data_IF_120822333019
#
_entry.id   IF_120822333019
#
_cell.length_a   1.000
_cell.length_b   1.000
_cell.length_c   1.000
_cell.angle_alpha   90.00
_cell.angle_beta   90.00
_cell.angle_gamma   90.00
#
_symmetry.space_group_name_H-M   'P 1'
#
loop_
_entity.id
_entity.type
_entity.pdbx_description
1 polymer ?
#
# COMPACT_ATOMS: atom_id res chain seq x y z
N UNK A 1 66.30 19.61 -24.04
CA UNK A 1 66.93 19.08 -24.99
C UNK A 1 65.72 17.63 -26.01
N UNK A 2 65.22 17.53 -26.84
CA UNK A 2 64.84 16.67 -27.87
C UNK A 2 63.66 16.26 -27.52
N UNK A 3 62.61 16.27 -28.57
CA UNK A 3 61.72 15.48 -28.11
C UNK A 3 61.60 14.06 -28.43
N UNK A 4 60.56 13.48 -27.97
CA UNK A 4 60.24 11.97 -29.27
C UNK A 4 58.80 11.22 -28.87
N UNK A 5 58.07 11.37 -30.16
CA UNK A 5 56.87 10.43 -30.11
C UNK A 5 57.31 10.30 -31.92
N UNK A 6 56.51 9.22 -32.46
CA UNK A 6 55.14 8.38 -32.28
C UNK A 6 55.07 6.95 -32.16
N UNK A 7 53.98 6.32 -32.36
CA UNK A 7 53.34 5.02 -32.68
C UNK A 7 53.71 5.28 -33.71
N UNK A 8 52.91 3.63 -34.64
CA UNK A 8 52.70 2.31 -34.31
C UNK A 8 53.44 1.16 -33.98
N UNK A 9 53.36 -0.26 -34.46
CA UNK A 9 51.56 -1.36 -34.63
C UNK A 9 51.88 -2.41 -33.94
N UNK A 10 51.27 -3.34 -33.63
CA UNK A 10 49.74 -3.71 -34.21
C UNK A 10 49.54 -5.38 -34.10
N UNK A 11 48.05 -5.78 -34.27
CA UNK A 11 47.52 -7.40 -34.35
C UNK A 11 47.48 -7.83 -33.08
N UNK A 12 46.63 -8.63 -33.18
CA UNK A 12 45.39 -9.34 -33.06
C UNK A 12 44.17 -9.69 -31.93
N UNK A 13 43.12 -10.03 -32.47
CA UNK A 13 42.35 -10.45 -31.71
C UNK A 13 41.27 -11.62 -31.64
N UNK A 14 41.54 -12.37 -30.75
CA UNK A 14 40.00 -13.69 -30.75
C UNK A 14 39.74 -14.04 -28.73
N UNK A 15 39.03 -14.07 -28.34
CA UNK A 15 38.02 -15.21 -28.95
C UNK A 15 36.96 -15.36 -28.02
N UNK A 16 35.88 -16.00 -27.94
CA UNK A 16 35.28 -16.19 -27.01
C UNK A 16 35.42 -17.47 -26.11
N UNK A 17 35.72 -17.82 -24.92
CA UNK A 17 35.75 -18.77 -24.17
C UNK A 17 35.13 -18.87 -22.95
N UNK A 18 33.66 -19.15 -23.32
CA UNK A 18 32.77 -19.32 -21.92
C UNK A 18 32.44 -19.91 -20.77
N UNK A 19 32.99 -20.28 -19.86
CA UNK A 19 33.35 -21.62 -18.59
C UNK A 19 32.09 -21.90 -19.03
N UNK A 20 31.66 -22.44 -18.83
CA UNK A 20 30.59 -23.95 -18.94
C UNK A 20 30.01 -24.31 -17.69
N UNK A 21 30.16 -23.60 -16.45
CA UNK A 21 29.65 -23.87 -15.31
C UNK A 21 28.41 -22.79 -14.86
N UNK A 22 28.03 -22.21 -15.30
CA UNK A 22 26.87 -21.47 -14.60
C UNK A 22 25.46 -22.04 -15.58
N UNK A 23 25.82 -23.40 -16.00
CA UNK A 23 24.54 -23.91 -16.73
C UNK A 23 23.34 -23.64 -15.92
N UNK A 24 23.43 -24.16 -14.67
CA UNK A 24 22.57 -24.27 -13.21
C UNK A 24 21.96 -23.01 -12.69
N UNK A 25 22.02 -21.67 -13.45
CA UNK A 25 20.57 -20.92 -13.00
C UNK A 25 19.39 -20.88 -13.80
N UNK A 26 19.63 -21.41 -14.36
CA UNK A 26 18.41 -21.49 -15.73
C UNK A 26 16.94 -22.09 -14.86
N UNK A 27 16.75 -21.75 -13.75
CA UNK A 27 15.63 -22.38 -13.24
C UNK A 27 14.42 -21.08 -11.96
N UNK A 28 14.75 -20.55 -12.20
CA UNK A 28 13.76 -19.11 -11.48
C UNK A 28 13.83 -17.49 -12.03
N UNK A 29 13.04 -17.38 -13.15
CA UNK A 29 12.19 -17.29 -13.82
C UNK A 29 11.09 -15.96 -12.99
N UNK A 30 11.27 -14.74 -13.78
CA UNK A 30 10.83 -13.53 -14.18
C UNK A 30 9.85 -12.84 -13.52
N UNK A 31 10.42 -12.30 -12.71
CA UNK A 31 9.56 -10.97 -12.60
C UNK A 31 10.37 -9.87 -11.38
N UNK A 32 10.72 -8.25 -11.66
CA UNK A 32 11.04 -7.46 -11.22
C UNK A 32 11.18 -6.45 -12.09
N UNK A 33 10.01 -6.60 -13.23
CA UNK A 33 10.00 -4.88 -13.99
C UNK A 33 8.92 -4.01 -12.41
N UNK A 34 9.89 -3.76 -11.66
CA UNK A 34 9.25 -2.40 -11.07
C UNK A 34 8.98 -1.01 -11.60
N UNK A 35 7.78 -0.52 -12.16
CA UNK A 35 7.63 0.78 -12.02
C UNK A 35 7.73 1.52 -10.85
N UNK A 36 8.66 2.64 -11.01
CA UNK A 36 9.05 3.69 -9.57
C UNK A 36 7.56 4.31 -9.59
N UNK A 37 6.71 3.95 -8.98
CA UNK A 37 5.73 4.59 -8.37
C UNK A 37 5.92 6.04 -7.34
N UNK A 38 6.59 7.34 -7.88
CA UNK A 38 6.56 7.91 -7.15
C UNK A 38 5.31 8.15 -6.15
N UNK A 39 5.63 8.24 -4.71
CA UNK A 39 4.41 8.06 -4.05
C UNK A 39 5.28 8.94 -3.41
N UNK A 40 4.19 10.65 -3.40
CA UNK A 40 4.42 11.74 -2.89
C UNK A 40 4.26 11.60 -1.41
N UNK A 41 5.10 12.07 -0.47
CA UNK A 41 4.36 12.42 0.94
C UNK A 41 3.61 13.34 0.91
N UNK A 42 2.42 13.77 0.59
CA UNK A 42 1.65 14.84 1.10
C UNK A 42 1.46 14.69 2.75
N UNK A 43 2.06 15.80 3.24
CA UNK A 43 2.29 15.76 4.93
C UNK A 43 1.11 16.74 4.93
N UNK A 44 0.08 15.98 5.43
CA UNK A 44 -0.60 16.12 6.33
C UNK A 44 -0.60 16.44 7.78
N UNK A 45 -1.53 17.88 8.20
CA UNK A 45 -1.16 18.19 9.62
C UNK A 45 -1.53 17.33 10.35
N UNK A 46 -0.83 15.85 10.61
CA UNK A 46 -1.14 15.10 11.73
C UNK A 46 -1.90 15.71 12.88
N UNK A 47 -1.85 16.54 13.89
CA UNK A 47 -2.36 17.53 14.89
C UNK A 47 -3.88 17.60 14.60
N UNK A 48 -4.06 18.43 13.34
CA UNK A 48 -5.45 18.95 13.06
C UNK A 48 -6.34 17.63 12.89
N UNK A 49 -5.97 16.41 12.41
CA UNK A 49 -6.28 15.23 11.85
C UNK A 49 -7.00 14.69 13.46
N UNK A 50 -5.53 14.43 13.68
CA UNK A 50 -6.36 13.88 14.79
C UNK A 50 -6.85 14.30 16.19
N UNK A 51 -6.87 15.65 16.59
CA UNK A 51 -7.78 16.19 17.24
C UNK A 51 -9.00 15.98 16.64
N UNK A 52 -9.84 15.76 15.84
CA UNK A 52 -11.00 15.71 15.14
C UNK A 52 -11.13 13.91 15.26
N UNK A 53 -10.50 13.19 15.20
CA UNK A 53 -10.30 11.65 14.90
C UNK A 53 -11.02 11.35 16.90
N UNK A 54 -9.98 11.93 17.89
CA UNK A 54 -10.06 11.72 19.04
C UNK A 54 -11.47 11.70 19.65
N UNK A 55 -11.95 12.60 19.34
CA UNK A 55 -13.79 12.83 19.37
C UNK A 55 -14.56 11.69 19.31
N UNK A 56 -14.38 10.91 17.95
CA UNK A 56 -14.96 9.93 17.16
C UNK A 56 -14.12 8.14 17.44
N UNK A 57 -13.13 8.26 18.22
CA UNK A 57 -13.28 6.77 19.30
C UNK A 57 -13.30 6.85 20.72
N UNK A 58 -14.30 7.91 21.15
CA UNK A 58 -14.98 8.08 22.24
C UNK A 58 -16.00 6.48 23.16
N UNK A 59 -16.01 6.57 23.89
CA UNK A 59 -16.62 5.36 24.68
C UNK A 59 -18.53 5.11 24.36
N UNK A 60 -18.70 6.10 23.50
CA UNK A 60 -19.60 6.09 22.96
C UNK A 60 -20.31 5.69 21.89
N UNK A 61 -19.10 5.31 21.24
CA UNK A 61 -19.43 4.76 19.78
C UNK A 61 -19.42 2.98 19.65
N UNK A 62 -20.65 3.06 19.24
CA UNK A 62 -21.79 1.61 19.42
C UNK A 62 -21.44 0.92 18.33
N UNK A 63 -20.28 0.48 18.57
CA UNK A 63 -19.94 -1.09 17.58
C UNK A 63 -20.51 -2.41 17.86
N UNK A 64 -21.16 -2.86 16.63
CA UNK A 64 -22.07 -3.82 16.17
C UNK A 64 -20.76 -4.54 15.16
N UNK A 65 -20.37 -5.82 15.54
CA UNK A 65 -19.14 -6.52 14.90
C UNK A 65 -19.78 -6.67 13.65
N UNK A 66 -19.03 -6.20 12.17
CA UNK A 66 -19.93 -6.81 10.92
C UNK A 66 -18.66 -8.14 10.60
N UNK A 67 -19.61 -9.23 10.46
CA UNK A 67 -19.53 -10.45 9.81
C UNK A 67 -19.54 -10.38 8.43
N UNK A 68 -19.13 -10.28 7.41
CA UNK A 68 -19.15 -10.09 6.47
C UNK A 68 -19.96 -9.74 5.57
N UNK A 69 -19.90 -8.17 5.57
CA UNK A 69 -20.78 -7.02 4.61
C UNK A 69 -19.59 -6.27 4.31
N UNK A 70 -20.29 -5.22 3.30
CA UNK A 70 -19.30 -4.43 3.08
C UNK A 70 -18.56 -3.32 4.38
N UNK A 71 -17.71 -2.52 4.29
CA UNK A 71 -17.47 -1.28 5.14
C UNK A 71 -17.74 -0.33 4.53
N UNK A 72 -18.50 0.41 5.00
CA UNK A 72 -18.94 1.78 4.67
C UNK A 72 -17.99 2.78 5.63
N UNK A 73 -18.10 3.98 5.45
CA UNK A 73 -17.36 5.49 5.86
C UNK A 73 -17.86 4.91 7.25
N UNK A 74 -17.02 4.86 7.98
CA UNK A 74 -17.77 3.90 9.75
C UNK A 74 -17.15 3.20 9.98
N UNK A 75 -16.89 2.04 9.47
CA UNK A 75 -16.87 1.02 9.45
C UNK A 75 -15.48 0.47 9.60
N UNK A 76 -15.39 -0.87 10.63
CA UNK A 76 -14.01 -1.46 10.47
C UNK A 76 -13.49 -2.02 9.76
N UNK A 77 -12.82 -2.34 9.43
CA UNK A 77 -12.07 -2.94 8.01
C UNK A 77 -11.27 -4.31 8.23
N UNK A 78 -10.92 -4.72 9.88
CA UNK A 78 -10.71 -5.92 10.29
C UNK A 78 -11.40 -6.04 11.79
N UNK A 79 -12.72 -6.89 11.63
CA UNK A 79 -13.74 -6.77 12.53
C UNK A 79 -13.47 -8.51 13.06
N UNK A 80 -12.49 -9.09 12.76
CA UNK A 80 -12.32 -10.57 13.03
C UNK A 80 -10.85 -10.09 14.18
N UNK A 81 -10.43 -9.14 14.46
CA UNK A 81 -9.29 -9.13 15.37
C UNK A 81 -9.55 -8.12 16.57
N UNK A 82 -8.72 -8.18 17.75
CA UNK A 82 -9.58 -7.22 18.88
C UNK A 82 -8.35 -6.26 18.82
N UNK A 83 -8.43 -5.25 17.38
CA UNK A 83 -7.46 -4.44 17.03
C UNK A 83 -9.33 -2.71 16.29
N UNK A 84 -8.74 -2.16 16.31
CA UNK A 84 -9.49 -0.94 15.59
C UNK A 84 -9.14 0.19 14.47
N UNK A 85 -9.61 -0.65 13.79
CA UNK A 85 -9.42 -0.14 12.19
C UNK A 85 -10.09 0.65 11.08
N UNK A 86 -10.80 1.92 11.77
CA UNK A 86 -11.81 2.76 11.42
C UNK A 86 -11.83 3.05 9.70
N UNK A 87 -12.46 3.03 8.60
CA UNK A 87 -12.50 3.47 7.47
C UNK A 87 -13.21 4.78 7.65
N UNK A 88 -12.40 6.10 7.74
CA UNK A 88 -12.88 6.99 7.92
C UNK A 88 -13.42 8.22 6.92
N UNK A 89 -12.89 8.23 5.79
CA UNK A 89 -13.15 8.69 4.36
C UNK A 89 -12.94 7.98 3.67
N UNK A 90 -13.96 7.62 2.34
CA UNK A 90 -13.40 6.95 0.84
C UNK A 90 -14.76 8.05 0.16
N UNK A 91 -13.10 8.91 -1.03
CA UNK A 91 -13.65 9.63 -1.54
C UNK A 91 -13.15 9.12 -3.13
N UNK A 92 -14.28 9.17 -4.11
CA UNK A 92 -13.69 9.17 -5.46
C UNK A 92 -13.72 10.53 -6.97
N UNK A 93 -12.34 10.74 -6.81
CA UNK A 93 -12.63 11.94 -7.77
C UNK A 93 -12.24 12.11 -9.31
N UNK A 94 -13.10 12.63 -9.92
CA UNK A 94 -12.38 12.64 -11.52
C UNK A 94 -11.08 13.33 -11.66
N UNK A 95 -10.54 12.57 -12.13
CA UNK A 95 -8.54 13.17 -12.64
C UNK A 95 -8.78 12.56 -13.98
N UNK A 96 -7.59 13.36 -14.73
CA UNK A 96 -7.42 13.29 -16.09
C UNK A 96 -7.16 12.46 -17.06
N UNK A 97 -6.66 10.70 -15.97
CA UNK A 97 -5.94 9.60 -16.64
C UNK A 97 -7.15 8.24 -16.14
N UNK A 98 -8.12 8.93 -15.08
CA UNK A 98 -9.15 7.95 -14.94
C UNK A 98 -10.34 8.58 -13.44
N UNK A 99 -10.32 7.69 -12.39
CA UNK A 99 -10.32 8.28 -11.31
C UNK A 99 -9.90 8.06 -9.72
N UNK A 100 -10.18 9.07 -9.15
CA UNK A 100 -8.84 9.03 -7.66
C UNK A 100 -9.65 8.08 -7.05
N UNK A 101 -9.70 7.12 -6.02
CA UNK A 101 -9.93 6.60 -5.27
C UNK A 101 -8.59 6.98 -3.67
N UNK A 102 -9.23 8.09 -2.59
CA UNK A 102 -8.91 8.50 -1.71
C UNK A 102 -9.44 7.66 -0.35
N UNK A 103 -8.47 6.81 0.03
CA UNK A 103 -9.03 6.13 1.54
C UNK A 103 -8.32 6.91 2.74
N UNK A 104 -9.19 7.53 3.80
CA UNK A 104 -8.47 8.06 5.03
C UNK A 104 -8.95 7.04 5.91
N UNK A 105 -7.75 6.06 6.50
CA UNK A 105 -7.71 5.30 7.94
C UNK A 105 -7.23 6.02 9.02
N UNK A 106 -8.16 5.39 10.30
CA UNK A 106 -7.45 5.67 11.35
C UNK A 106 -7.48 3.99 12.26
N UNK A 107 -6.66 3.57 12.92
CA UNK A 107 -5.46 3.00 13.59
C UNK A 107 -5.60 2.71 14.69
N UNK A 108 -6.03 2.12 16.11
CA UNK A 108 -5.93 2.31 17.19
C UNK A 108 -5.33 1.09 17.78
N UNK A 109 -4.12 0.62 18.28
CA UNK A 109 -3.68 -0.89 19.38
C UNK A 109 -4.25 -0.95 20.28
N UNK A 110 -5.51 -1.75 20.30
CA UNK A 110 -5.71 -2.00 21.60
C UNK A 110 -5.12 -3.52 21.98
N UNK A 111 -3.74 -4.01 21.36
CA UNK A 111 -2.89 -4.82 21.94
C UNK A 111 -1.47 -4.89 22.50
N UNK A 112 -1.32 -5.68 23.42
CA UNK A 112 0.12 -5.45 24.06
C UNK A 112 1.53 -5.51 23.06
N UNK A 113 1.21 -5.91 21.80
CA UNK A 113 2.25 -5.69 21.12
C UNK A 113 2.32 -4.37 19.91
N UNK A 114 3.47 -4.44 19.40
CA UNK A 114 3.31 -3.54 17.83
C UNK A 114 2.74 -3.98 16.79
N UNK A 115 1.79 -2.89 16.72
CA UNK A 115 0.94 -3.07 15.36
C UNK A 115 1.25 -2.35 14.40
N UNK A 116 1.17 -3.06 13.05
CA UNK A 116 0.56 -2.35 11.97
C UNK A 116 -0.32 -2.89 10.95
N UNK A 117 -0.78 -1.72 10.87
CA UNK A 117 -1.72 -1.92 8.93
C UNK A 117 -1.20 -1.89 7.29
N UNK A 118 -1.25 -2.57 7.17
CA UNK A 118 -1.13 -2.46 5.45
C UNK A 118 -2.43 -2.54 4.75
N UNK A 119 -2.97 -1.26 3.75
CA UNK A 119 -3.57 -1.55 2.78
C UNK A 119 -2.65 -2.13 1.55
N UNK A 120 -2.90 -2.86 0.70
CA UNK A 120 -2.88 -3.26 -0.43
C UNK A 120 -3.38 -2.65 -1.44
N UNK A 121 -3.23 -3.83 -2.66
CA UNK A 121 -4.27 -3.52 -4.42
C UNK A 121 -5.80 -3.31 -3.56
N UNK A 122 -6.33 -2.37 -4.45
CA UNK A 122 -7.74 -2.18 -4.76
C UNK A 122 -8.28 -3.06 -5.92
N UNK A 123 -9.63 -3.79 -5.84
CA UNK A 123 -9.89 -4.96 -6.93
C UNK A 123 -11.41 -4.08 -7.24
N UNK A 124 -11.66 -3.44 -8.57
CA UNK A 124 -12.81 -2.98 -8.73
C UNK A 124 -14.14 -4.04 -9.01
N UNK A 125 -15.78 -3.34 -9.22
CA UNK A 125 -16.42 -4.30 -9.85
C UNK A 125 -16.12 -4.87 -10.88
N UNK A 126 -15.73 -4.09 -11.56
CA UNK A 126 -14.93 -5.00 -13.15
C UNK A 126 -14.23 -6.13 -13.16
N UNK A 127 -13.73 -6.54 -11.81
CA UNK A 127 -12.49 -7.21 -11.97
C UNK A 127 -11.50 -7.09 -11.73
N UNK A 128 -10.97 -6.11 -12.23
CA UNK A 128 -9.18 -5.21 -12.40
C UNK A 128 -8.95 -4.68 -11.46
N UNK A 129 -7.49 -5.00 -11.05
CA UNK A 129 -6.59 -4.91 -9.50
C UNK A 129 -5.94 -3.89 -9.73
N UNK A 130 -5.94 -2.79 -8.77
CA UNK A 130 -5.04 -1.87 -9.00
C UNK A 130 -4.30 -1.52 -8.03
N UNK A 131 -2.65 -1.92 -8.37
CA UNK A 131 -1.99 -1.97 -7.18
C UNK A 131 -1.69 -0.26 -6.36
N UNK A 132 -1.01 -0.36 -5.38
CA UNK A 132 -0.89 0.77 -4.47
C UNK A 132 -0.65 0.80 -2.84
N UNK A 133 -1.56 1.24 -2.35
CA UNK A 133 -1.87 1.17 -0.93
C UNK A 133 -0.85 1.89 -0.40
N UNK A 134 -0.61 1.58 1.42
CA UNK A 134 0.05 2.11 2.38
C UNK A 134 0.19 1.29 3.37
N UNK A 135 1.78 1.08 4.13
CA UNK A 135 1.66 0.41 5.17
C UNK A 135 2.10 1.78 6.64
N UNK A 136 1.42 1.69 7.61
CA UNK A 136 1.81 2.30 8.85
C UNK A 136 3.72 1.76 9.54
N UNK A 137 3.69 2.91 10.24
CA UNK A 137 4.86 2.14 11.19
C UNK A 137 4.16 1.82 12.27
N UNK A 138 5.28 1.05 12.97
CA UNK A 138 4.75 0.64 14.28
C UNK A 138 4.14 1.00 14.86
N UNK A 139 2.52 0.85 15.63
CA UNK A 139 1.86 0.93 16.12
C UNK A 139 2.01 1.02 17.94
N UNK A 140 2.25 1.52 18.41
CA UNK A 140 3.07 1.24 19.83
C UNK A 140 1.40 0.66 21.10
N UNK A 141 0.89 0.00 21.72
CA UNK A 141 0.15 -0.79 22.54
C UNK A 141 -0.24 0.48 23.06
N UNK A 142 -1.79 0.56 22.54
CA UNK A 142 -2.83 1.50 22.96
C UNK A 142 -2.86 3.06 22.43
N UNK A 143 -1.73 3.35 21.26
CA UNK A 143 -1.26 4.15 20.73
C UNK A 143 -2.61 4.51 19.53
N UNK A 144 -2.59 5.49 18.64
CA UNK A 144 -3.56 5.98 17.63
C UNK A 144 -3.26 6.42 16.02
N UNK A 145 -2.81 5.77 15.50
CA UNK A 145 -2.45 7.08 14.22
C UNK A 145 -3.51 6.87 13.13
N UNK A 146 -3.14 8.03 11.98
CA UNK A 146 -4.18 7.82 10.80
C UNK A 146 -3.30 7.87 9.59
N UNK A 147 -4.10 7.67 8.78
CA UNK A 147 -3.19 7.71 7.17
C UNK A 147 -4.05 7.55 5.99
N UNK A 148 -3.52 8.31 4.76
CA UNK A 148 -4.38 8.28 3.78
C UNK A 148 -3.59 7.14 2.73
N UNK A 149 -4.72 6.69 1.55
CA UNK A 149 -4.05 6.06 0.64
C UNK A 149 -4.62 6.65 -0.39
N UNK A 150 -4.00 6.92 -1.35
CA UNK A 150 -4.39 7.15 -3.00
C UNK A 150 -4.53 6.07 -4.01
N UNK A 151 -5.21 5.64 -4.76
CA UNK A 151 -5.25 5.01 -6.01
C UNK A 151 -5.77 5.56 -7.21
N UNK A 152 -5.18 5.65 -8.26
CA UNK A 152 -5.96 5.73 -9.78
C UNK A 152 -6.16 4.63 -10.11
N UNK A 153 -7.61 4.70 -10.24
CA UNK A 153 -8.46 3.94 -10.88
C UNK A 153 -8.80 3.98 -12.10
N UNK A 154 -9.37 3.20 -13.36
CA UNK A 154 -9.60 2.87 -14.46
C UNK A 154 -10.74 4.16 -14.81
N UNK A 155 -10.96 4.90 -15.74
CA UNK A 155 -12.18 5.61 -16.26
C UNK A 155 -13.80 4.62 -15.70
N UNK A 156 -14.42 5.30 -15.32
CA UNK A 156 -16.02 4.51 -14.84
C UNK A 156 -15.77 3.53 -13.82
N UNK A 157 -14.37 3.12 -13.44
CA UNK A 157 -14.13 1.90 -12.35
C UNK A 157 -14.47 1.88 -11.22
N UNK A 158 -15.17 1.53 -10.55
CA UNK A 158 -15.73 1.72 -8.94
C UNK A 158 -14.97 0.37 -8.19
N UNK A 159 -14.60 0.74 -7.13
CA UNK A 159 -13.81 -0.01 -6.09
C UNK A 159 -15.14 -0.97 -5.46
N UNK A 160 -14.85 -2.40 -5.61
CA UNK A 160 -15.21 -2.91 -4.82
C UNK A 160 -14.62 -3.58 -3.41
N UNK A 161 -13.15 -3.52 -3.60
CA UNK A 161 -12.72 -4.14 -2.11
C UNK A 161 -11.34 -3.68 -2.55
N UNK A 162 -10.88 -3.95 -0.87
CA UNK A 162 -9.26 -3.56 -0.99
C UNK A 162 -8.76 -4.48 0.33
N UNK A 163 -7.15 -4.84 -0.39
CA UNK A 163 -6.73 -5.70 0.25
C UNK A 163 -6.02 -4.64 1.52
N UNK A 164 -6.31 -6.01 2.74
CA UNK A 164 -5.63 -5.70 3.89
C UNK A 164 -4.61 -6.44 4.53
N UNK A 165 -4.00 -6.29 5.14
CA UNK A 165 -2.30 -7.36 5.76
C UNK A 165 -2.33 -6.68 7.39
N UNK A 166 -2.50 -7.38 8.18
CA UNK A 166 -2.19 -6.40 9.77
C UNK A 166 -1.25 -7.61 10.34
N UNK A 167 -0.44 -6.96 10.71
CA UNK A 167 0.91 -7.45 12.00
C UNK A 167 0.40 -7.08 12.72
N UNK A 168 0.59 -8.10 13.95
CA UNK A 168 0.88 -8.01 15.18
C UNK A 168 2.01 -8.61 15.73
N UNK A 169 3.29 -7.82 16.12
CA UNK A 169 3.98 -8.30 16.62
C UNK A 169 4.96 -8.75 15.29
N UNK A 170 5.55 -9.99 15.39
CA UNK A 170 5.73 -10.59 14.05
C UNK A 170 5.06 -11.27 12.94
N UNK A 171 3.40 -11.69 13.50
CA UNK A 171 2.45 -12.45 13.07
C UNK A 171 1.69 -11.49 12.19
N UNK A 172 1.71 -11.97 10.45
CA UNK A 172 0.99 -11.30 9.64
C UNK A 172 -0.21 -11.78 9.56
N UNK A 173 -1.35 -11.54 9.05
CA UNK A 173 -2.74 -11.67 9.16
C UNK A 173 -3.58 -11.19 7.16
N UNK A 174 -3.78 -11.74 6.17
CA UNK A 174 -3.88 -11.36 5.55
C UNK A 174 -5.66 -11.25 4.85
N UNK A 175 -6.41 -10.29 4.87
CA UNK A 175 -7.95 -10.55 4.08
C UNK A 175 -8.11 -9.15 3.24
N UNK A 176 -8.83 -9.50 2.33
CA UNK A 176 -9.50 -9.03 1.57
C UNK A 176 -10.69 -8.27 2.08
N UNK A 177 -11.46 -7.09 2.07
CA UNK A 177 -12.24 -6.18 2.76
C UNK A 177 -12.92 -5.88 1.17
N UNK A 178 -14.28 -6.29 1.77
CA UNK A 178 -15.28 -5.39 0.82
C UNK A 178 -15.47 -4.14 0.96
N UNK A 179 -16.19 -2.95 0.18
CA UNK A 179 -15.98 -1.68 0.45
C UNK A 179 -17.51 -1.80 0.27
N UNK A 180 -18.40 -0.47 0.86
CA UNK A 180 -19.75 -0.08 0.03
C UNK A 180 -19.56 0.87 -1.09
N UNK A 181 -20.32 1.62 -1.38
CA UNK A 181 -20.04 2.21 -2.66
C UNK A 181 -19.72 3.39 -2.36
N UNK A 182 -18.71 3.71 -2.67
CA UNK A 182 -17.97 5.29 -2.12
C UNK A 182 -18.62 6.48 -3.00
N UNK A 183 -18.96 7.25 -2.29
CA UNK A 183 -19.33 8.37 -3.26
C UNK A 183 -18.50 9.17 -3.79
N UNK A 184 -19.13 9.72 -5.43
CA UNK A 184 -18.06 10.49 -6.22
C UNK A 184 -18.20 11.80 -5.57
N UNK A 185 -17.44 12.34 -6.02
CA UNK A 185 -17.65 14.33 -5.41
C UNK A 185 -17.66 14.71 -7.03
#
# INVERSE_FOLDING_TARGET
MTEHAPTPSDDAGDGDAATENDVWSRRSFVRYLAPVSIAIPIVVETETLVGLLQNDFGENSAWTQPTGVSVGIGGDLRPDLNTREKLQNAALEAVEDGRRLTLAVAVRNTTDAPYRLALGAVTTDGGETVEGGYTTDPVAPGETTSFTAEYVLPADATPASVETTVTIGNQPSERTVQLAPVPTQ
#
